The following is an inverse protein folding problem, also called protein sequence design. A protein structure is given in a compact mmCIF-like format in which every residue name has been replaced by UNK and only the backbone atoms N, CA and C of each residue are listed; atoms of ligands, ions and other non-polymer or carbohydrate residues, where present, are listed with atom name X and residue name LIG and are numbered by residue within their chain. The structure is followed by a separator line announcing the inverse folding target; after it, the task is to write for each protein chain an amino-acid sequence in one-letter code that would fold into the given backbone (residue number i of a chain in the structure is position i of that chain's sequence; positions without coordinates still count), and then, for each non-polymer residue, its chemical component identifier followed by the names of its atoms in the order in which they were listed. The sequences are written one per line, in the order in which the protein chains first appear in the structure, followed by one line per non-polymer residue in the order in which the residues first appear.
data_IF_497412989548
#
_entry.id   IF_497412989548
#
_cell.length_a   1.000
_cell.length_b   1.000
_cell.length_c   1.000
_cell.angle_alpha   90.00
_cell.angle_beta   90.00
_cell.angle_gamma   90.00
#
_symmetry.space_group_name_H-M   'P 1'
#
loop_
_entity.id
_entity.type
_entity.pdbx_description
1 polymer ?
#
# COMPACT_ATOMS: atom_id res chain seq x y z
N UNK A 1 -14.23 -16.66 -14.39
CA UNK A 1 -12.91 -16.36 -14.15
C UNK A 1 -12.14 -17.09 -15.12
N UNK A 2 -11.13 -16.11 -16.10
CA UNK A 2 -9.96 -16.53 -16.87
C UNK A 2 -8.63 -15.80 -15.85
N UNK A 3 -7.60 -17.08 -15.68
CA UNK A 3 -6.72 -16.38 -15.06
C UNK A 3 -5.69 -17.17 -15.75
N UNK A 4 -4.78 -16.42 -16.97
CA UNK A 4 -3.62 -16.10 -17.76
C UNK A 4 -2.16 -16.10 -16.89
N UNK A 5 -1.31 -16.87 -16.65
CA UNK A 5 0.12 -16.32 -16.82
C UNK A 5 1.42 -16.53 -17.95
N UNK A 6 2.21 -15.39 -17.65
CA UNK A 6 2.90 -15.13 -18.78
C UNK A 6 4.21 -14.67 -18.09
N UNK A 7 5.23 -15.64 -19.17
CA UNK A 7 6.84 -14.98 -18.63
C UNK A 7 7.09 -13.38 -19.13
N UNK A 8 6.86 -12.44 -17.88
CA UNK A 8 7.16 -11.24 -18.45
C UNK A 8 8.81 -10.51 -18.73
N UNK A 9 9.64 -11.39 -18.01
CA UNK A 9 10.67 -11.19 -17.94
C UNK A 9 11.78 -11.82 -16.70
N UNK A 10 12.87 -11.51 -17.17
CA UNK A 10 13.61 -12.25 -16.00
C UNK A 10 14.90 -11.02 -15.09
N UNK A 11 15.21 -11.33 -14.03
CA UNK A 11 16.14 -10.71 -12.80
C UNK A 11 17.99 -10.83 -13.74
N UNK A 12 18.63 -10.02 -13.96
CA UNK A 12 20.05 -10.23 -14.38
C UNK A 12 20.99 -11.85 -13.76
N UNK A 13 20.43 -11.95 -11.99
CA UNK A 13 20.83 -13.26 -11.94
C UNK A 13 19.72 -14.51 -12.30
N UNK A 14 18.89 -14.50 -13.43
CA UNK A 14 18.18 -15.46 -13.90
C UNK A 14 17.03 -15.68 -13.37
N UNK A 15 16.46 -15.17 -12.21
CA UNK A 15 15.00 -15.16 -11.60
C UNK A 15 13.85 -15.08 -12.38
N UNK A 16 12.70 -16.07 -12.62
CA UNK A 16 11.93 -15.54 -13.72
C UNK A 16 10.91 -15.00 -13.26
N UNK A 17 10.38 -13.54 -13.41
CA UNK A 17 9.25 -12.54 -13.70
C UNK A 17 7.99 -13.20 -14.17
N UNK A 18 6.89 -13.43 -13.50
CA UNK A 18 5.37 -13.30 -13.89
C UNK A 18 4.49 -12.20 -13.89
N UNK A 19 3.75 -12.36 -15.01
CA UNK A 19 2.59 -11.43 -15.06
C UNK A 19 1.40 -12.62 -15.07
N UNK A 20 1.02 -12.27 -13.86
CA UNK A 20 -0.68 -13.44 -13.91
C UNK A 20 -1.94 -11.78 -14.42
N UNK A 21 -2.91 -12.43 -15.39
CA UNK A 21 -3.88 -11.40 -15.57
C UNK A 21 -5.13 -12.59 -15.22
N UNK A 22 -6.17 -11.74 -14.12
CA UNK A 22 -7.07 -12.38 -13.76
C UNK A 22 -8.49 -11.84 -14.60
N UNK A 23 -9.29 -12.25 -15.04
CA UNK A 23 -10.35 -11.67 -15.95
C UNK A 23 -11.54 -12.13 -15.41
N UNK A 24 -12.40 -10.91 -15.37
CA UNK A 24 -14.00 -11.63 -14.89
C UNK A 24 -14.95 -11.73 -16.17
N UNK A 25 -16.04 -12.26 -16.24
CA UNK A 25 -16.85 -12.57 -17.21
C UNK A 25 -17.11 -11.39 -17.97
N UNK A 26 -17.02 -9.56 -17.14
CA UNK A 26 -17.78 -8.84 -17.60
C UNK A 26 -16.43 -7.79 -18.19
N UNK A 27 -15.35 -8.76 -18.55
CA UNK A 27 -13.83 -7.93 -19.09
C UNK A 27 -13.07 -7.48 -18.17
N UNK A 28 -13.82 -6.82 -16.72
CA UNK A 28 -12.64 -6.08 -16.11
C UNK A 28 -11.62 -7.39 -15.59
N UNK A 29 -10.28 -6.52 -15.26
CA UNK A 29 -9.24 -7.45 -14.95
C UNK A 29 -8.48 -6.90 -13.96
N UNK A 30 -7.50 -7.62 -13.40
CA UNK A 30 -6.34 -7.50 -12.59
C UNK A 30 -4.62 -8.05 -12.84
N UNK A 31 -4.30 -7.13 -13.36
CA UNK A 31 -2.39 -7.57 -13.50
C UNK A 31 -2.02 -7.96 -12.24
N UNK A 32 -1.34 -9.06 -11.92
CA UNK A 32 -0.06 -9.26 -10.76
C UNK A 32 1.00 -9.88 -11.13
N UNK A 33 2.14 -9.24 -10.41
CA UNK A 33 3.34 -9.72 -10.64
C UNK A 33 4.25 -10.15 -9.24
N UNK A 34 5.08 -11.36 -9.55
CA UNK A 34 5.76 -11.53 -8.36
C UNK A 34 6.93 -10.81 -8.03
N UNK A 35 7.26 -9.58 -8.43
CA UNK A 35 8.13 -8.75 -8.08
C UNK A 35 7.38 -8.04 -6.84
N UNK A 36 7.84 -8.22 -5.79
CA UNK A 36 7.10 -7.60 -4.69
C UNK A 36 5.85 -7.88 -3.78
N UNK A 37 5.43 -9.00 -5.07
CA UNK A 37 3.58 -8.98 -4.72
C UNK A 37 2.97 -8.39 -5.35
N UNK A 38 3.44 -7.81 -6.78
CA UNK A 38 2.94 -6.20 -7.04
C UNK A 38 1.54 -6.69 -7.53
N UNK A 39 0.28 -5.47 -7.65
CA UNK A 39 -0.79 -5.16 -8.42
C UNK A 39 -0.21 -4.05 -8.98
N UNK A 40 -0.29 -4.88 -10.76
CA UNK A 40 0.24 -3.58 -12.16
C UNK A 40 -0.59 -3.42 -12.77
N UNK A 41 -1.89 -3.61 -12.36
CA UNK A 41 -3.10 -3.41 -13.08
C UNK A 41 -3.78 -3.95 -12.51
N UNK A 42 -5.40 -2.67 -12.75
CA UNK A 42 -6.63 -2.96 -12.39
C UNK A 42 -7.36 -2.28 -13.73
N UNK A 43 -8.18 -3.15 -14.32
CA UNK A 43 -8.84 -2.33 -15.51
C UNK A 43 -10.34 -2.98 -15.63
N UNK A 44 -10.78 -1.59 -14.98
CA UNK A 44 -12.45 -1.81 -14.40
C UNK A 44 -13.06 -0.79 -15.35
N UNK A 45 -14.36 -0.87 -15.44
CA UNK A 45 -15.57 0.12 -16.25
C UNK A 45 -15.50 1.47 -16.02
N UNK A 46 -15.81 2.47 -16.29
CA UNK A 46 -16.34 3.93 -15.58
C UNK A 46 -18.20 3.68 -16.06
N UNK A 47 -18.72 5.10 -15.49
CA UNK A 47 -19.63 4.78 -15.89
C UNK A 47 -20.76 5.24 -17.33
N UNK A 48 -20.35 4.79 -18.58
CA UNK A 48 -20.77 4.24 -19.75
C UNK A 48 -20.04 3.13 -20.09
N UNK A 49 -19.72 2.33 -19.14
CA UNK A 49 -19.38 0.65 -19.62
C UNK A 49 -17.45 0.91 -20.28
N UNK A 50 -16.97 1.94 -19.98
CA UNK A 50 -15.60 2.08 -20.84
C UNK A 50 -14.61 1.21 -20.20
N UNK A 51 -14.02 0.65 -19.96
CA UNK A 51 -12.73 -0.29 -19.20
C UNK A 51 -11.53 0.18 -19.12
N UNK A 52 -10.56 1.08 -17.93
CA UNK A 52 -9.59 1.89 -18.04
C UNK A 52 -8.76 1.09 -17.43
N UNK A 53 -7.72 0.99 -17.17
CA UNK A 53 -6.38 0.91 -16.10
C UNK A 53 -6.34 1.88 -14.74
N UNK A 54 -6.75 1.98 -13.62
CA UNK A 54 -6.66 2.90 -12.57
C UNK A 54 -5.45 2.59 -11.94
N UNK A 55 -4.53 2.15 -12.24
CA UNK A 55 -3.08 1.72 -11.62
C UNK A 55 -2.24 2.35 -11.80
N UNK A 56 -1.51 2.80 -11.43
CA UNK A 56 -0.23 3.42 -11.72
C UNK A 56 1.19 2.07 -11.79
N UNK A 57 2.10 2.49 -12.84
CA UNK A 57 2.58 1.06 -12.52
C UNK A 57 3.82 1.63 -14.14
N UNK A 58 4.36 0.19 -14.12
CA UNK A 58 5.45 0.53 -15.37
C UNK A 58 5.11 -0.98 -16.37
N UNK A 59 5.56 -0.30 -17.54
CA UNK A 59 5.58 -1.20 -18.81
C UNK A 59 6.63 -2.60 -18.62
N UNK A 60 7.51 -2.61 -17.99
CA UNK A 60 8.08 -3.75 -17.95
C UNK A 60 8.95 -4.12 -16.49
N UNK A 61 9.17 -5.05 -15.88
CA UNK A 61 8.99 -5.28 -14.35
C UNK A 61 10.09 -4.97 -13.63
N UNK A 62 11.48 -4.78 -14.80
CA UNK A 62 12.96 -4.12 -14.23
C UNK A 62 12.67 -2.50 -13.37
N UNK A 63 11.56 -1.97 -14.22
CA UNK A 63 11.23 -0.64 -13.28
C UNK A 63 10.68 -0.49 -12.37
N UNK A 64 10.47 -1.92 -11.88
CA UNK A 64 9.67 -2.26 -10.23
C UNK A 64 10.61 -1.56 -9.19
N UNK A 65 11.84 -2.46 -9.81
CA UNK A 65 13.56 -2.59 -8.63
C UNK A 65 14.03 -1.46 -8.47
N UNK A 66 13.45 -1.00 -7.16
CA UNK A 66 14.51 0.35 -6.54
C UNK A 66 13.51 1.60 -7.36
N UNK A 67 11.99 1.48 -7.82
CA UNK A 67 11.76 2.43 -8.50
C UNK A 67 11.26 3.72 -7.17
N UNK A 68 11.64 3.77 -6.35
CA UNK A 68 10.96 4.77 -5.88
C UNK A 68 9.93 5.23 -4.79
N UNK A 69 9.18 4.97 -5.92
CA UNK A 69 7.62 4.97 -5.46
C UNK A 69 6.64 3.78 -4.61
N UNK A 70 7.52 2.87 -4.58
CA UNK A 70 7.51 1.20 -4.23
C UNK A 70 5.67 0.97 -5.09
N UNK A 71 5.70 1.26 -6.52
CA UNK A 71 4.36 1.13 -7.09
C UNK A 71 3.63 -0.16 -6.62
N UNK A 72 2.50 -0.36 -6.48
CA UNK A 72 1.28 -1.37 -6.57
C UNK A 72 2.55 -2.37 -5.43
N UNK A 73 3.27 -2.50 -4.65
CA UNK A 73 4.02 -3.75 -4.56
C UNK A 73 3.65 -3.67 -2.85
N UNK A 74 3.70 -4.90 -2.12
CA UNK A 74 3.67 -5.09 -0.56
C UNK A 74 5.29 -4.59 0.19
N UNK A 75 5.36 -3.57 0.49
CA UNK A 75 6.76 -2.95 1.44
C UNK A 75 6.70 -4.16 2.54
N UNK A 76 8.09 -4.05 3.26
CA UNK A 76 8.08 -5.41 4.46
C UNK A 76 9.42 -5.27 4.46
N UNK A 77 10.07 -5.73 5.75
CA UNK A 77 9.05 -6.61 7.01
C UNK A 77 8.08 -5.63 7.48
N UNK A 78 8.49 -4.45 7.75
CA UNK A 78 7.83 -3.07 8.22
C UNK A 78 7.48 -2.20 6.72
N UNK A 79 6.18 -1.98 7.23
CA UNK A 79 5.97 -0.48 5.59
C UNK A 79 5.80 0.45 6.61
N UNK A 80 5.79 1.58 6.37
CA UNK A 80 6.38 2.84 6.12
C UNK A 80 7.60 2.59 7.56
N UNK A 81 7.90 3.70 8.56
CA UNK A 81 9.03 4.12 8.97
C UNK A 81 9.26 3.68 10.35
N UNK A 82 10.61 3.23 10.78
CA UNK A 82 10.81 3.19 11.75
C UNK A 82 11.91 3.83 12.45
N UNK A 83 11.79 4.96 13.18
CA UNK A 83 12.43 6.25 13.74
C UNK A 83 14.11 5.46 13.58
N UNK A 84 15.12 6.26 13.45
CA UNK A 84 16.37 6.35 13.39
C UNK A 84 16.60 4.96 13.01
N UNK A 85 15.44 4.09 12.71
CA UNK A 85 16.22 3.01 11.92
C UNK A 85 16.37 2.05 13.14
N UNK A 86 15.55 2.25 14.25
CA UNK A 86 15.89 1.48 15.52
C UNK A 86 14.71 0.81 16.39
N UNK A 87 14.82 -0.16 16.98
CA UNK A 87 13.36 -0.10 17.88
C UNK A 87 14.20 -1.49 18.68
N UNK A 88 13.47 -1.82 19.99
CA UNK A 88 13.89 -2.58 21.12
C UNK A 88 12.60 -3.50 21.18
N UNK A 89 13.01 -4.46 21.00
CA UNK A 89 12.12 -6.00 21.29
C UNK A 89 12.59 -6.86 22.46
N UNK A 90 12.13 -7.34 23.44
CA UNK A 90 12.77 -8.39 24.43
C UNK A 90 13.34 -7.73 24.92
N UNK A 91 14.18 -6.16 25.32
CA UNK A 91 15.54 -6.11 25.95
C UNK A 91 16.39 -6.28 25.10
N UNK A 92 16.36 -6.41 23.84
CA UNK A 92 17.20 -6.57 22.71
C UNK A 92 16.99 -5.35 21.74
N UNK A 93 18.32 -4.26 21.60
CA UNK A 93 17.93 -3.34 20.53
C UNK A 93 18.38 -3.81 19.15
N UNK A 94 17.82 -3.41 18.09
CA UNK A 94 17.86 -4.06 16.76
C UNK A 94 18.44 -2.57 16.26
N UNK A 95 19.12 -2.51 14.65
CA UNK A 95 19.44 -1.66 14.15
C UNK A 95 19.58 -1.86 12.88
N UNK A 96 18.21 -0.92 12.08
CA UNK A 96 17.53 -1.08 10.68
C UNK A 96 18.65 -0.31 9.40
N UNK A 97 18.87 -0.78 8.44
CA UNK A 97 19.60 0.23 7.04
C UNK A 97 18.73 1.47 7.36
N UNK A 98 19.41 2.86 7.58
CA UNK A 98 18.83 4.13 7.21
C UNK A 98 18.65 4.57 5.18
N UNK A 99 17.20 4.83 5.44
CA UNK A 99 17.11 5.19 3.79
C UNK A 99 15.85 5.91 3.04
N UNK A 100 15.18 6.50 4.58
CA UNK A 100 14.55 7.76 4.11
C UNK A 100 15.34 8.79 5.23
N UNK A 101 15.66 10.16 5.18
CA UNK A 101 16.29 11.31 5.60
C UNK A 101 16.88 10.32 6.90
N UNK A 102 16.55 10.19 8.17
CA UNK A 102 16.97 9.80 9.41
C UNK A 102 16.34 8.33 9.83
N UNK A 103 15.64 7.82 9.16
CA UNK A 103 14.59 6.74 9.45
C UNK A 103 15.22 5.61 8.51
N UNK A 104 14.36 4.52 8.42
CA UNK A 104 14.66 3.24 7.94
C UNK A 104 12.68 3.56 7.47
N UNK A 105 12.62 2.93 6.25
CA UNK A 105 11.35 3.24 5.22
C UNK A 105 11.21 1.79 4.80
N UNK A 106 9.86 1.66 4.91
CA UNK A 106 9.29 0.19 3.76
C UNK A 106 10.18 -0.95 4.07
N UNK A 107 10.94 -1.99 5.13
CA UNK A 107 11.96 -2.76 5.35
C UNK A 107 12.99 -2.74 4.72
N UNK A 108 13.28 -1.20 4.63
CA UNK A 108 14.83 -0.95 3.83
C UNK A 108 15.01 -1.07 2.30
N UNK A 109 16.04 -1.09 2.48
CA UNK A 109 16.62 -0.81 0.65
C UNK A 109 16.45 -2.05 -0.15
N UNK A 110 16.23 -3.30 0.42
CA UNK A 110 16.40 -4.44 0.10
C UNK A 110 15.57 -5.46 0.83
N UNK A 111 13.78 -4.54 0.88
CA UNK A 111 12.73 -4.86 1.78
C UNK A 111 12.25 -5.59 0.71
N UNK A 112 11.14 -6.74 1.03
CA UNK A 112 10.04 -7.00 0.57
C UNK A 112 9.22 -6.90 -0.94
N UNK A 113 9.68 -5.48 -1.04
CA UNK A 113 8.88 -4.95 -2.45
C UNK A 113 10.45 -5.09 -3.41
N UNK A 114 11.32 -5.36 -3.18
CA UNK A 114 12.63 -5.25 -3.76
C UNK A 114 12.55 -7.01 -4.32
N UNK A 115 12.14 -7.95 -4.03
CA UNK A 115 12.15 -9.31 -4.02
C UNK A 115 11.08 -9.89 -5.24
N UNK A 116 12.23 -10.94 -6.10
CA UNK A 116 10.87 -11.94 -6.51
C UNK A 116 10.50 -12.72 -5.82
N UNK A 117 9.27 -12.95 -5.68
CA UNK A 117 8.63 -13.57 -4.52
C UNK A 117 8.69 -15.27 -5.67
N UNK A 118 8.15 -16.42 -4.46
CA UNK A 118 7.71 -17.60 -5.34
C UNK A 118 5.78 -17.34 -5.61
N UNK A 119 5.93 -18.14 -6.38
CA UNK A 119 4.33 -17.85 -6.87
C UNK A 119 3.41 -18.79 -7.52
N UNK A 120 2.31 -19.34 -6.72
CA UNK A 120 1.66 -20.44 -7.14
C UNK A 120 0.12 -19.88 -7.55
N UNK A 121 -0.63 -20.40 -8.46
CA UNK A 121 -2.17 -20.28 -8.82
C UNK A 121 -2.79 -20.93 -8.13
N UNK A 122 -3.87 -20.67 -7.37
CA UNK A 122 -4.99 -21.45 -6.97
C UNK A 122 -6.30 -20.66 -7.29
N UNK A 123 -7.64 -21.22 -6.46
CA UNK A 123 -8.93 -21.53 -7.08
C UNK A 123 -9.51 -19.92 -7.13
N UNK A 124 -9.31 -19.03 -7.98
CA UNK A 124 -9.95 -17.74 -7.69
C UNK A 124 -8.84 -16.53 -8.26
N UNK A 125 -7.46 -16.89 -8.16
CA UNK A 125 -6.22 -15.93 -7.39
C UNK A 125 -4.99 -16.57 -7.60
N UNK A 126 -4.34 -15.58 -6.98
CA UNK A 126 -2.88 -16.22 -6.79
C UNK A 126 -2.22 -15.91 -5.76
N UNK A 127 -1.89 -16.90 -4.93
CA UNK A 127 -0.44 -16.56 -4.04
C UNK A 127 0.81 -16.60 -4.39
N UNK A 128 1.62 -15.20 -3.61
CA UNK A 128 3.55 -14.65 -3.53
C UNK A 128 3.38 -15.39 -2.40
N UNK A 129 4.52 -15.90 -2.51
CA UNK A 129 5.35 -16.02 -1.05
C UNK A 129 6.49 -16.35 -1.08
N UNK A 130 7.48 -15.07 0.17
CA UNK A 130 8.64 -14.83 0.09
C UNK A 130 9.21 -15.53 1.72
N UNK A 131 9.74 -15.99 1.93
CA UNK A 131 10.87 -16.41 2.94
C UNK A 131 12.45 -15.43 3.09
N UNK A 132 11.93 -14.36 4.44
CA UNK A 132 13.04 -13.60 5.17
C UNK A 132 14.11 -14.30 5.51
N UNK A 133 15.12 -14.42 5.87
CA UNK A 133 16.19 -14.93 6.76
C UNK A 133 16.30 -14.26 7.40
N UNK A 134 16.33 -14.85 9.33
CA UNK A 134 16.66 -14.38 10.39
C UNK A 134 18.00 -13.42 9.78
N UNK A 135 18.01 -11.81 10.42
CA UNK A 135 18.67 -10.64 10.06
C UNK A 135 18.52 -10.01 9.19
N UNK A 136 17.43 -10.40 7.93
CA UNK A 136 17.45 -9.57 6.99
C UNK A 136 16.97 -8.49 7.27
N UNK A 137 17.64 -7.22 6.50
CA UNK A 137 17.70 -6.08 7.02
C UNK A 137 17.98 -5.73 8.26
N UNK A 138 18.41 -6.49 9.01
CA UNK A 138 18.22 -6.02 10.37
C UNK A 138 16.98 -6.26 11.72
N UNK A 139 16.29 -6.89 10.88
CA UNK A 139 15.13 -7.75 11.52
C UNK A 139 15.14 -9.07 12.14
N UNK A 140 15.01 -9.30 13.40
CA UNK A 140 15.15 -10.78 14.13
C UNK A 140 14.22 -11.57 13.16
N UNK A 141 14.54 -12.83 13.15
CA UNK A 141 13.82 -14.00 13.08
C UNK A 141 13.64 -14.84 11.67
N UNK A 142 13.42 -16.02 11.42
CA UNK A 142 12.91 -16.51 9.75
C UNK A 142 11.19 -16.26 9.70
N UNK A 143 11.02 -15.71 8.50
CA UNK A 143 9.90 -15.50 8.52
C UNK A 143 9.35 -15.92 7.15
N UNK A 144 8.31 -16.26 7.42
CA UNK A 144 7.33 -17.12 5.88
C UNK A 144 6.56 -16.00 5.75
N UNK A 145 6.01 -15.51 4.76
CA UNK A 145 5.64 -14.26 4.13
C UNK A 145 4.60 -15.10 3.10
N UNK A 146 2.86 -14.86 2.90
CA UNK A 146 2.55 -15.15 1.78
C UNK A 146 1.26 -13.93 1.51
N UNK A 147 1.18 -13.46 0.61
CA UNK A 147 0.41 -12.40 0.19
C UNK A 147 -0.71 -13.04 -0.98
N UNK A 148 -1.81 -13.50 -0.76
CA UNK A 148 -3.04 -13.92 -1.65
C UNK A 148 -4.23 -12.85 -2.09
N UNK A 149 -4.05 -12.97 -3.60
CA UNK A 149 -4.77 -12.09 -4.39
C UNK A 149 -6.22 -12.67 -4.57
N UNK A 150 -6.85 -12.23 -4.96
CA UNK A 150 -8.23 -13.13 -5.48
C UNK A 150 -8.86 -11.62 -5.87
N UNK A 151 -9.60 -12.04 -7.44
CA UNK A 151 -10.59 -11.33 -7.97
C UNK A 151 -11.73 -11.60 -7.82
N UNK A 152 -12.82 -11.06 -8.03
CA UNK A 152 -14.09 -11.62 -7.95
C UNK A 152 -15.22 -11.09 -9.54
N UNK A 153 -16.18 -11.54 -9.51
CA UNK A 153 -16.76 -11.24 -10.49
C UNK A 153 -17.68 -9.87 -10.55
N UNK A 154 -17.20 -9.10 -9.34
CA UNK A 154 -17.64 -7.89 -8.71
C UNK A 154 -17.11 -7.02 -8.79
N UNK A 155 -15.83 -7.11 -9.26
CA UNK A 155 -14.38 -6.26 -9.53
C UNK A 155 -14.04 -5.84 -7.91
N UNK A 156 -14.21 -6.75 -6.90
CA UNK A 156 -13.51 -6.73 -5.66
C UNK A 156 -11.98 -7.34 -6.28
N UNK A 157 -10.89 -6.75 -5.39
CA UNK A 157 -9.52 -7.35 -5.34
C UNK A 157 -9.22 -7.76 -3.94
N UNK A 158 -9.79 -8.86 -3.48
CA UNK A 158 -9.13 -9.22 -2.42
C UNK A 158 -7.66 -9.41 -2.14
N UNK A 159 -7.07 -8.93 -0.82
CA UNK A 159 -5.30 -8.92 -1.05
C UNK A 159 -5.72 -9.82 1.04
N UNK A 160 -5.57 -10.78 1.13
CA UNK A 160 -4.87 -11.81 2.33
C UNK A 160 -3.25 -11.93 2.25
N UNK A 161 -2.64 -11.03 3.39
CA UNK A 161 -1.25 -11.00 4.74
C UNK A 161 -1.02 -12.02 5.62
N UNK A 162 -0.38 -12.89 5.49
CA UNK A 162 -0.56 -13.69 6.54
C UNK A 162 1.33 -14.16 6.37
N UNK A 163 1.57 -14.35 8.07
CA UNK A 163 2.83 -14.53 8.16
C UNK A 163 3.35 -15.65 9.33
N UNK A 164 4.13 -16.42 9.08
CA UNK A 164 4.54 -16.89 10.79
C UNK A 164 6.62 -16.72 10.85
N UNK A 165 6.49 -16.64 12.07
CA UNK A 165 7.71 -16.53 12.24
C UNK A 165 8.67 -17.60 13.14
N UNK A 166 9.91 -17.64 13.48
CA UNK A 166 10.53 -18.75 14.19
C UNK A 166 10.60 -17.91 15.17
N UNK A 167 11.09 -16.63 15.35
CA UNK A 167 11.33 -15.86 16.79
C UNK A 167 10.39 -15.06 16.89
N UNK A 168 10.67 -13.92 18.12
CA UNK A 168 10.05 -12.51 18.19
C UNK A 168 10.49 -11.62 16.87
N UNK A 169 9.60 -10.82 16.40
CA UNK A 169 9.76 -10.01 15.14
C UNK A 169 8.80 -9.11 14.89
N UNK A 170 9.17 -7.96 14.80
CA UNK A 170 7.96 -6.59 13.95
C UNK A 170 7.72 -6.54 12.76
N UNK A 171 6.19 -6.73 12.83
CA UNK A 171 6.04 -6.26 11.44
C UNK A 171 4.51 -5.64 11.54
N UNK A 172 4.22 -5.49 9.85
CA UNK A 172 3.82 -4.49 9.16
C UNK A 172 3.73 -4.44 7.56
N UNK A 173 2.52 -5.06 7.06
CA UNK A 173 2.22 -5.06 5.62
C UNK A 173 1.11 -4.52 5.14
N UNK A 174 1.75 -4.08 3.79
CA UNK A 174 0.54 -3.25 3.30
C UNK A 174 0.62 -3.29 1.44
N UNK A 175 -0.32 -2.70 1.21
CA UNK A 175 -0.02 -2.42 -0.42
C UNK A 175 -0.17 -1.24 -0.57
N UNK A 176 0.97 -1.34 -1.73
CA UNK A 176 1.04 0.86 -2.16
C UNK A 176 0.69 0.51 -3.55
N UNK A 177 -0.41 0.56 -4.08
CA UNK A 177 -0.90 0.57 -4.91
C UNK A 177 -1.45 1.98 -4.86
N UNK A 178 -1.05 3.19 -6.47
CA UNK A 178 -1.44 4.33 -6.96
C UNK A 178 -2.77 4.67 -7.73
N UNK A 179 -3.77 4.86 -7.01
CA UNK A 179 -4.91 4.84 -7.95
C UNK A 179 -4.89 6.45 -8.58
N UNK A 180 -5.57 5.91 -10.06
CA UNK A 180 -6.55 7.33 -10.17
C UNK A 180 -7.47 6.93 -11.28
N UNK A 181 -8.75 6.89 -10.22
CA UNK A 181 -9.86 6.95 -11.28
C UNK A 181 -10.82 7.29 -12.44
N UNK A 182 -9.65 8.46 -12.90
CA UNK A 182 -10.06 8.82 -14.35
C UNK A 182 -9.11 8.17 -14.93
N UNK A 183 -8.51 6.64 -14.66
CA UNK A 183 -7.47 6.55 -15.47
C UNK A 183 -6.39 6.50 -15.25
N UNK A 184 -5.47 5.41 -15.21
CA UNK A 184 -3.56 5.84 -15.49
C UNK A 184 -3.27 6.39 -16.72
N UNK A 185 -2.11 7.50 -16.24
CA UNK A 185 -2.03 8.60 -17.39
C UNK A 185 -2.57 10.01 -17.45
N UNK A 186 -4.14 9.53 -16.94
CA UNK A 186 -5.06 10.83 -17.51
C UNK A 186 -5.18 11.69 -16.24
N UNK A 187 -4.61 12.91 -16.20
CA UNK A 187 -3.83 13.93 -15.12
C UNK A 187 -3.79 13.63 -14.28
N UNK A 188 -4.15 15.01 -13.00
CA UNK A 188 -3.79 14.57 -11.70
C UNK A 188 -5.37 14.03 -10.42
N UNK A 189 -4.95 13.87 -9.61
CA UNK A 189 -6.08 13.18 -8.38
C UNK A 189 -6.82 14.19 -8.06
N UNK A 190 -6.17 15.83 -7.85
CA UNK A 190 -6.97 16.10 -7.26
C UNK A 190 -8.26 16.54 -7.11
N UNK A 191 -9.24 16.58 -8.50
CA UNK A 191 -10.35 16.12 -8.06
C UNK A 191 -11.06 15.00 -7.82
N UNK A 192 -10.25 14.05 -7.50
CA UNK A 192 -11.36 13.11 -6.87
C UNK A 192 -11.32 13.17 -5.32
N UNK A 193 -12.72 12.78 -5.11
CA UNK A 193 -13.08 13.20 -3.78
C UNK A 193 -13.09 11.50 -3.21
N UNK A 194 -12.01 12.57 -1.67
CA UNK A 194 -12.01 11.25 -0.50
C UNK A 194 -13.04 11.32 0.32
N UNK A 195 -13.47 10.19 1.20
CA UNK A 195 -14.25 10.07 2.13
C UNK A 195 -13.45 9.30 3.30
N UNK A 196 -13.47 9.35 4.76
CA UNK A 196 -12.96 8.62 5.37
C UNK A 196 -13.42 7.93 6.70
N UNK A 197 -13.91 6.72 6.72
CA UNK A 197 -14.08 6.15 8.39
C UNK A 197 -13.14 6.58 9.39
N UNK A 198 -12.49 7.88 9.61
CA UNK A 198 -11.55 8.06 10.70
C UNK A 198 -11.60 9.38 10.88
N UNK A 199 -12.34 9.77 12.18
CA UNK A 199 -12.29 10.69 13.15
C UNK A 199 -10.53 11.31 13.65
N UNK A 200 -9.45 11.17 13.50
CA UNK A 200 -8.17 11.17 14.11
C UNK A 200 -7.39 10.91 13.22
N UNK A 201 -6.00 11.68 13.37
CA UNK A 201 -4.89 10.79 12.54
C UNK A 201 -3.73 11.03 13.71
N UNK A 202 -2.75 10.87 13.18
CA UNK A 202 -1.25 11.10 13.91
C UNK A 202 -0.45 12.18 12.77
N UNK A 203 -0.44 13.01 14.25
CA UNK A 203 0.53 14.19 13.77
C UNK A 203 1.99 13.47 13.67
N UNK A 204 2.90 14.11 12.95
CA UNK A 204 4.04 14.21 12.79
C UNK A 204 5.22 15.06 13.25
N UNK A 205 6.65 14.28 13.23
CA UNK A 205 7.45 15.60 13.56
C UNK A 205 8.22 15.56 11.89
N UNK A 206 8.80 16.35 11.51
CA UNK A 206 9.62 17.31 10.08
C UNK A 206 10.04 15.85 10.00
N UNK A 207 10.56 14.59 10.36
CA UNK A 207 10.99 14.01 9.68
C UNK A 207 9.82 12.63 8.95
N UNK A 208 8.64 13.18 9.18
CA UNK A 208 6.97 12.38 9.40
C UNK A 208 7.26 11.03 10.32
N UNK A 209 7.44 11.28 11.81
CA UNK A 209 7.42 10.39 12.50
C UNK A 209 6.63 10.27 13.05
N UNK A 210 5.40 9.65 13.52
CA UNK A 210 4.22 10.03 14.38
C UNK A 210 4.88 10.50 16.25
N UNK A 211 4.26 11.43 16.26
CA UNK A 211 4.78 12.46 17.87
C UNK A 211 4.18 10.99 19.03
N UNK A 212 3.10 10.48 18.91
CA UNK A 212 2.35 9.30 20.13
C UNK A 212 1.28 9.57 20.02
N UNK A 213 0.48 10.82 20.27
CA UNK A 213 -1.07 10.69 20.65
C UNK A 213 -1.60 11.26 19.04
N UNK A 214 -2.74 10.56 19.16
CA UNK A 214 -3.70 11.18 17.96
C UNK A 214 -4.53 12.42 17.80
N UNK A 215 -4.38 13.02 17.25
CA UNK A 215 -5.23 14.02 17.00
C UNK A 215 -6.98 14.40 16.20
N UNK A 216 -7.48 15.32 16.46
CA UNK A 216 -8.95 15.10 15.60
C UNK A 216 -8.87 15.62 14.43
N UNK A 217 -9.65 15.38 13.55
CA UNK A 217 -9.13 15.74 12.02
C UNK A 217 -10.23 17.40 12.09
N UNK A 218 -11.23 17.23 12.48
CA UNK A 218 -12.19 18.18 12.87
C UNK A 218 -11.85 19.92 12.87
N UNK A 219 -12.17 20.07 11.69
CA UNK A 219 -12.02 21.88 11.55
C UNK A 219 -10.25 21.92 11.40
N UNK A 220 -9.84 20.78 10.46
CA UNK A 220 -8.58 20.76 10.34
C UNK A 220 -8.61 20.74 8.43
N UNK A 221 -7.38 20.73 7.62
CA UNK A 221 -7.72 20.33 6.62
C UNK A 221 -6.98 18.58 6.34
N UNK A 222 -6.93 17.80 7.75
CA UNK A 222 -7.00 16.24 7.27
C UNK A 222 -8.96 15.94 7.98
N UNK A 223 -9.63 16.80 7.77
CA UNK A 223 -11.22 16.33 8.22
C UNK A 223 -11.65 15.54 6.63
N UNK A 224 -11.48 14.37 6.19
CA UNK A 224 -12.47 14.09 5.06
C UNK A 224 -13.74 13.22 5.37
N UNK A 225 -14.30 12.93 6.55
CA UNK A 225 -15.31 12.21 7.23
C UNK A 225 -16.70 12.22 6.36
N UNK A 226 -16.81 13.85 6.09
CA UNK A 226 -18.15 13.68 4.85
C UNK A 226 -17.70 14.05 3.12
N UNK A 227 -16.55 13.95 3.11
CA UNK A 227 -16.37 13.49 1.59
C UNK A 227 -15.72 14.89 1.28
N UNK A 228 -14.54 15.67 0.81
CA UNK A 228 -14.00 16.47 -0.15
C UNK A 228 -12.97 15.91 -1.13
N UNK A 229 -12.41 16.62 -2.45
CA UNK A 229 -11.61 16.67 -3.05
C UNK A 229 -10.58 16.66 -2.38
N UNK A 230 -9.34 15.90 -3.18
CA UNK A 230 -8.26 15.88 -2.14
C UNK A 230 -7.59 17.61 -2.21
N UNK A 231 -7.78 17.86 -3.56
CA UNK A 231 -6.92 19.04 -3.68
C UNK A 231 -7.63 20.13 -2.97
N UNK A 232 -8.82 20.56 -2.57
CA UNK A 232 -9.14 21.30 -1.83
C UNK A 232 -8.63 22.09 -0.48
N UNK A 233 -8.10 21.09 0.50
CA UNK A 233 -6.83 21.78 0.69
C UNK A 233 -5.52 21.54 1.33
N UNK A 234 -5.30 20.68 0.40
CA UNK A 234 -3.68 20.00 -0.19
C UNK A 234 -2.34 21.29 -0.19
N UNK A 235 -3.09 22.62 -0.02
CA UNK A 235 -2.18 23.23 -0.23
C UNK A 235 -2.53 24.53 0.60
N UNK A 236 -3.07 24.37 2.01
CA UNK A 236 -3.53 25.21 2.95
C UNK A 236 -2.35 25.55 4.18
N UNK A 237 -2.05 26.07 4.36
CA UNK A 237 -1.45 26.60 5.41
C UNK A 237 -1.59 26.12 6.66
N UNK A 238 -0.99 24.36 6.68
CA UNK A 238 -0.97 23.77 7.79
C UNK A 238 -0.22 22.99 7.97
N UNK A 239 1.19 22.87 8.80
CA UNK A 239 2.19 22.35 8.96
C UNK A 239 2.60 21.11 8.58
N UNK A 240 1.85 20.20 8.56
CA UNK A 240 1.83 18.74 8.59
C UNK A 240 1.84 18.66 6.78
N UNK A 241 0.90 19.29 6.17
CA UNK A 241 0.50 19.46 4.71
C UNK A 241 1.93 19.76 4.16
N UNK A 242 2.90 21.07 4.55
CA UNK A 242 4.01 21.77 4.30
C UNK A 242 5.04 20.75 4.23
N UNK A 243 5.33 19.88 5.45
CA UNK A 243 6.26 18.82 5.40
C UNK A 243 5.99 17.83 4.41
N UNK A 244 4.92 17.31 4.73
CA UNK A 244 4.54 16.12 3.05
C UNK A 244 4.40 16.78 2.07
N UNK A 245 4.54 18.07 1.77
CA UNK A 245 4.19 18.43 0.32
C UNK A 245 3.11 18.39 -0.35
N UNK A 246 1.67 17.88 1.07
CA UNK A 246 0.67 17.30 0.43
C UNK A 246 0.40 16.23 1.52
N UNK A 247 -0.48 15.41 1.00
CA UNK A 247 -1.14 14.22 2.18
C UNK A 247 0.10 13.14 2.47
N UNK A 248 0.40 12.96 3.84
CA UNK A 248 1.22 11.59 3.55
C UNK A 248 1.54 11.22 4.71
N UNK A 249 -0.07 10.97 5.70
CA UNK A 249 -0.44 10.64 6.97
C UNK A 249 -0.79 9.74 7.25
N UNK A 250 -1.12 9.16 8.48
CA UNK A 250 -1.91 8.04 8.66
C UNK A 250 -3.03 8.55 9.29
N UNK A 251 -4.12 8.33 9.13
CA UNK A 251 -5.50 8.22 10.21
C UNK A 251 -5.51 6.63 10.50
N UNK A 252 -6.44 7.46 12.05
CA UNK A 252 -6.88 6.13 12.90
C UNK A 252 -8.60 5.60 12.67
N UNK A 253 -8.44 4.37 11.84
CA UNK A 253 -9.71 3.83 11.78
C UNK A 253 -10.91 3.83 12.69
N UNK A 254 -12.06 4.61 12.46
CA UNK A 254 -12.91 4.32 13.87
C UNK A 254 -13.51 3.04 13.74
N UNK A 255 -13.48 2.97 15.41
CA UNK A 255 -13.98 1.48 15.59
C UNK A 255 -13.32 0.18 15.07
N UNK A 256 -11.98 0.23 14.99
CA UNK A 256 -11.19 -0.98 13.99
C UNK A 256 -11.02 -1.70 15.22
N UNK A 257 -11.41 -3.53 14.98
CA UNK A 257 -11.05 -4.18 15.97
C UNK A 257 -9.97 -5.23 15.71
N UNK A 258 -9.54 -5.66 16.38
CA UNK A 258 -8.37 -6.73 15.72
C UNK A 258 -9.07 -7.81 15.36
N UNK A 259 -8.86 -8.10 13.59
CA UNK A 259 -9.89 -9.28 12.71
C UNK A 259 -10.42 -9.32 12.40
N UNK A 260 -11.19 -7.74 12.54
CA UNK A 260 -12.32 -7.60 12.15
C UNK A 260 -12.26 -6.86 11.08
N UNK A 261 -13.18 -6.97 9.77
CA UNK A 261 -12.81 -6.85 8.72
C UNK A 261 -13.46 -5.41 8.65
N UNK A 262 -13.60 -4.12 8.16
CA UNK A 262 -14.05 -3.04 8.40
C UNK A 262 -14.47 -1.48 7.25
N UNK A 263 -15.30 -1.00 7.04
CA UNK A 263 -14.86 0.19 5.97
C UNK A 263 -14.21 1.41 6.73
N UNK A 264 -13.00 1.38 5.55
CA UNK A 264 -11.89 2.30 5.64
C UNK A 264 -12.30 3.41 4.83
N UNK A 265 -12.13 3.67 3.52
CA UNK A 265 -12.83 5.02 2.94
C UNK A 265 -12.87 4.40 1.86
N UNK A 266 -13.67 5.81 1.45
CA UNK A 266 -13.98 5.59 -0.47
C UNK A 266 -13.43 6.83 -1.38
N UNK A 267 -12.76 6.33 -2.24
CA UNK A 267 -12.55 7.38 -3.34
C UNK A 267 -13.17 7.33 -4.56
N UNK A 268 -13.71 8.40 -5.12
CA UNK A 268 -13.95 9.05 -6.17
C UNK A 268 -13.89 9.74 -7.23
N UNK A 269 -14.37 9.53 -8.96
CA UNK A 269 -13.68 10.58 -9.13
C UNK A 269 -15.09 10.48 -10.31
N UNK A 270 -15.46 12.15 -10.30
CA UNK A 270 -17.08 12.33 -10.60
C UNK A 270 -16.64 12.50 -11.98
N UNK A 271 -15.67 12.51 -12.41
CA UNK A 271 -15.38 12.76 -14.31
C UNK A 271 -15.64 11.69 -14.34
N UNK A 272 -14.95 10.31 -14.21
CA UNK A 272 -15.48 8.57 -14.85
C UNK A 272 -16.52 8.13 -14.01
N UNK A 273 -16.90 8.71 -12.79
CA UNK A 273 -18.02 8.14 -12.47
C UNK A 273 -17.43 6.48 -11.43
N UNK A 274 -15.97 6.52 -11.54
CA UNK A 274 -15.34 5.40 -10.82
C UNK A 274 -15.11 5.82 -10.00
N UNK A 275 -15.49 4.56 -8.52
CA UNK A 275 -15.51 4.64 -7.16
C UNK A 275 -14.82 3.37 -6.84
N UNK A 276 -13.77 3.67 -5.42
CA UNK A 276 -13.44 2.61 -4.93
C UNK A 276 -13.66 2.57 -3.72
N UNK A 277 -13.73 1.81 -2.64
CA UNK A 277 -14.10 1.29 -1.39
C UNK A 277 -13.64 0.32 -0.80
N UNK A 278 -12.73 0.95 0.20
CA UNK A 278 -11.88 0.39 0.65
C UNK A 278 -12.10 -0.56 2.46
N UNK A 279 -12.08 -1.70 2.50
CA UNK A 279 -12.53 -2.17 3.61
C UNK A 279 -10.82 -3.03 4.23
N UNK A 280 -11.01 -3.04 5.10
CA UNK A 280 -9.46 -3.87 6.06
C UNK A 280 -9.93 -4.43 7.23
N UNK A 281 -8.45 -5.14 7.82
CA UNK A 281 -8.65 -5.53 9.22
C UNK A 281 -7.56 -4.58 9.59
N UNK A 282 -7.05 -3.94 9.19
CA UNK A 282 -5.87 -2.84 9.70
C UNK A 282 -6.30 -1.72 10.74
N UNK A 283 -5.57 -1.41 11.77
CA UNK A 283 -6.10 -0.01 12.73
C UNK A 283 -5.80 1.19 12.14
N UNK A 284 -5.18 1.14 10.54
CA UNK A 284 -4.65 2.90 10.20
C UNK A 284 -4.51 2.52 9.05
N UNK A 285 -4.80 3.83 8.03
CA UNK A 285 -4.56 4.24 6.87
C UNK A 285 -3.42 5.11 6.75
N UNK A 286 -2.41 5.03 6.00
CA UNK A 286 -1.73 6.00 5.72
C UNK A 286 -2.76 6.58 3.65
N UNK A 287 -2.43 7.78 3.67
CA UNK A 287 -2.83 8.20 2.34
C UNK A 287 -1.88 9.06 2.00
N UNK A 288 -1.38 8.88 0.44
CA UNK A 288 -0.32 9.35 -0.10
C UNK A 288 -0.32 9.80 -1.24
N UNK A 289 -0.60 11.28 -1.41
CA UNK A 289 -0.90 12.32 -2.74
C UNK A 289 -0.09 12.12 -3.62
N UNK A 290 1.08 10.71 -3.54
CA UNK A 290 2.06 11.04 -5.08
C UNK A 290 3.15 12.56 -5.06
N UNK A 291 3.45 12.58 -3.78
CA UNK A 291 3.45 14.23 -3.53
C UNK A 291 4.99 14.24 -4.25
N UNK A 292 5.84 13.45 -4.79
CA UNK A 292 7.20 12.86 -4.88
C UNK A 292 7.44 11.75 -6.15
N UNK A 293 6.16 11.70 -7.26
CA UNK A 293 6.11 11.18 -8.35
C UNK A 293 7.46 11.22 -9.33
N UNK A 294 6.96 13.22 -9.55
CA UNK A 294 7.71 13.28 -10.80
C UNK A 294 9.16 12.64 -10.62
N UNK A 295 9.72 12.55 -12.22
CA UNK A 295 11.26 11.73 -11.86
C UNK A 295 11.27 10.17 -11.65
N UNK A 296 10.41 9.55 -11.03
CA UNK A 296 10.12 7.82 -11.44
C UNK A 296 10.11 7.50 -13.37
N UNK A 297 10.44 6.11 -12.98
CA UNK A 297 10.67 5.83 -14.77
C UNK A 297 9.01 6.80 -15.39
N UNK A 298 9.46 6.22 -16.71
CA UNK A 298 7.92 6.21 -17.25
C UNK A 298 7.28 5.56 -17.03
N UNK A 299 5.66 5.28 -16.88
CA UNK A 299 4.91 4.76 -16.66
C UNK A 299 3.91 4.14 -17.84
N UNK A 300 3.19 3.15 -18.13
CA UNK A 300 2.56 2.38 -18.91
C UNK A 300 2.14 3.52 -20.36
N UNK A 301 2.47 2.61 -21.36
CA UNK A 301 2.14 3.72 -22.78
C UNK A 301 3.25 4.80 -23.19
N UNK A 302 4.14 5.15 -21.91
CA UNK A 302 4.83 6.25 -22.11
C UNK A 302 4.76 7.45 -21.56
N UNK A 303 3.41 7.34 -20.53
CA UNK A 303 2.82 8.48 -19.63
C UNK A 303 4.02 9.03 -18.78
N UNK A 304 4.11 9.92 -18.54
CA UNK A 304 5.10 10.80 -17.41
C UNK A 304 3.97 11.16 -15.86
N UNK A 305 4.86 10.54 -15.01
CA UNK A 305 3.93 10.79 -13.76
C UNK A 305 4.49 11.40 -12.91
N UNK A 306 3.84 12.78 -12.63
CA UNK A 306 3.73 13.96 -11.92
C UNK A 306 3.69 13.83 -10.56
N UNK A 307 3.77 15.04 -9.99
CA UNK A 307 3.48 15.01 -8.82
C UNK A 307 1.72 15.10 -8.53
N UNK A 308 1.14 14.22 -7.65
CA UNK A 308 -0.17 14.28 -7.38
C UNK A 308 -1.15 13.50 -8.72
N UNK A 309 -0.50 12.56 -9.85
CA UNK A 309 -0.51 11.82 -10.34
C UNK A 309 -2.01 10.57 -10.23
N UNK A 310 -1.27 10.57 -8.64
CA UNK A 310 -1.83 8.71 -7.48
C UNK A 310 -1.89 8.90 -6.80
N UNK A 311 -2.69 8.81 -6.09
CA UNK A 311 -2.72 8.44 -4.51
C UNK A 311 -2.57 7.21 -3.97
N UNK A 312 -1.74 6.78 -3.00
CA UNK A 312 -1.59 5.34 -2.70
C UNK A 312 -2.54 5.61 -1.37
N UNK A 313 -3.29 4.73 -0.76
CA UNK A 313 -4.36 3.97 0.29
C UNK A 313 -3.51 3.13 0.82
N UNK A 314 -2.92 2.93 2.28
CA UNK A 314 -2.03 1.40 2.18
C UNK A 314 -2.73 1.65 3.51
N UNK A 315 -3.60 0.49 3.84
CA UNK A 315 -3.77 0.05 4.87
C UNK A 315 -3.11 -0.56 5.51
N UNK A 316 -2.86 -0.30 6.83
CA UNK A 316 -1.70 -0.81 8.14
C UNK A 316 -1.69 -0.07 9.30
N UNK A 317 -0.42 -0.85 10.28
CA UNK A 317 -0.33 -0.76 11.57
C UNK A 317 0.19 0.75 11.72
N UNK A 318 0.40 1.33 12.51
CA UNK A 318 0.67 2.79 12.62
C UNK A 318 2.06 3.00 12.32
N UNK A 319 2.72 4.09 11.66
CA UNK A 319 4.29 3.91 11.70
C UNK A 319 4.71 3.81 13.08
N UNK A 320 6.03 3.78 12.78
CA UNK A 320 6.87 3.42 14.42
C UNK A 320 6.17 2.93 15.90
N UNK A 321 5.29 1.90 15.36
CA UNK A 321 4.44 1.28 16.51
C UNK A 321 5.53 0.66 17.17
N UNK A 322 6.71 -0.33 16.69
CA UNK A 322 7.52 -0.65 18.07
C UNK A 322 8.56 0.06 18.82
N UNK A 323 8.23 1.79 18.44
CA UNK A 323 8.95 2.65 19.52
C UNK A 323 7.48 3.26 20.23
N UNK A 324 6.55 2.99 20.07
CA UNK A 324 5.11 3.86 20.22
C UNK A 324 4.34 2.70 21.39
N UNK A 325 4.69 2.03 23.05
CA UNK A 325 3.70 1.73 23.90
C UNK A 325 2.48 1.50 23.66
N UNK A 326 1.78 2.09 23.28
CA UNK A 326 0.61 2.91 23.28
C UNK A 326 -0.15 2.57 22.13
N UNK A 327 0.43 2.16 21.07
CA UNK A 327 0.06 1.71 19.39
C UNK A 327 -0.19 -0.03 19.60
N UNK A 328 -1.15 0.05 18.43
CA UNK A 328 -1.83 -1.24 18.34
C UNK A 328 -0.25 -2.70 18.12
N UNK A 329 -0.46 -3.74 18.46
CA UNK A 329 0.78 -4.20 18.56
C UNK A 329 1.28 -4.60 17.01
N UNK A 330 2.70 -4.88 17.02
CA UNK A 330 2.87 -4.87 15.71
C UNK A 330 4.26 -6.23 15.78
N UNK A 331 4.18 -6.75 17.26
CA UNK A 331 4.81 -7.43 17.38
C UNK A 331 4.54 -9.21 17.10
N UNK A 332 5.18 -9.97 16.23
CA UNK A 332 4.50 -11.15 15.77
C UNK A 332 5.75 -12.11 17.00
N UNK A 333 4.96 -13.52 17.34
CA UNK A 333 6.03 -14.60 18.06
C UNK A 333 5.63 -15.76 17.49
N UNK A 334 6.43 -16.65 17.43
CA UNK A 334 6.68 -18.04 17.18
C UNK A 334 5.35 -18.71 17.85
N UNK A 335 4.39 -19.99 16.93
CA UNK A 335 3.59 -19.99 16.98
C UNK A 335 2.08 -18.96 16.87
N UNK A 336 1.99 -17.96 16.37
CA UNK A 336 1.14 -16.89 16.19
C UNK A 336 1.26 -16.66 14.71
N UNK A 337 0.18 -16.53 14.35
CA UNK A 337 -0.34 -16.24 13.04
C UNK A 337 -0.44 -14.88 12.87
N UNK A 338 -0.19 -14.01 12.18
CA UNK A 338 -0.39 -13.01 11.75
C UNK A 338 -1.54 -12.86 10.36
N UNK A 339 -2.45 -12.07 10.41
CA UNK A 339 -2.98 -12.19 8.99
C UNK A 339 -4.03 -10.74 9.04
N UNK A 340 -3.91 -10.58 8.06
CA UNK A 340 -4.75 -8.91 7.84
C UNK A 340 -5.37 -8.98 6.64
N UNK A 341 -6.43 -8.39 5.75
CA UNK A 341 -7.28 -8.39 4.90
C UNK A 341 -7.25 -6.86 4.48
N UNK A 342 -7.33 -6.21 3.46
CA UNK A 342 -7.96 -5.28 2.21
C UNK A 342 -8.36 -5.98 1.39
N UNK A 343 -9.73 -5.05 1.44
CA UNK A 343 -10.76 -5.49 0.38
C UNK A 343 -10.76 -3.85 -0.98
N UNK A 344 -10.68 -3.94 -1.72
CA UNK A 344 -10.42 -3.30 -2.78
C UNK A 344 -11.72 -3.58 -4.31
N UNK A 345 -13.02 -3.02 -3.41
CA UNK A 345 -13.93 -2.46 -4.38
C UNK A 345 -14.55 -1.59 -5.09
N UNK A 346 -14.46 -1.74 -6.57
CA UNK A 346 -14.35 -1.01 -7.38
C UNK A 346 -15.54 -1.13 -8.10
N UNK A 347 -16.53 0.27 -7.81
CA UNK A 347 -17.67 0.03 -9.15
C UNK A 347 -18.00 1.67 -9.76
N UNK A 348 -19.28 1.73 -9.71
CA UNK A 348 -19.60 3.32 -10.50
C UNK A 348 -20.42 3.55 -9.26
N UNK A 349 -20.90 5.41 -9.27
CA UNK A 349 -21.79 6.15 -8.72
C UNK A 349 -22.89 6.00 -9.41
#
# INVERSE_FOLDING_TARGET
MELTKELWGKTSCGKEIFLYTIKNSKGAYVQLSNVGAGIVSVVVPDKDGVLADVVLGYPDPMSYFGDGPCAGKVPGRYANRVALGKFTLDGVEYTLPINNGPNHLHGGPEGFQNKVWESRENEGGVEFLYYSEDGEMGYPGALKTVARYEWTEDCELRLTLTAESDAPTVLNLTNHAYFNLNGEGNGDILGHVLRMNASEYLPTDATQIPLGESAPVAGTPMDFVNGKPIGQDIKADFEPLKIGKGYDHCWVIDGAEPGQLQFCCELSAPESGRKLEIYTTQPGVQVYTGNWLSGCPAGKNGHIYEDYTGVAIECQNYPDAPNKADYPCCVLRPGEVYEQAIIFAFGVN
#
